data_IF_385049904100
#
_entry.id   IF_385049904100
#
_cell.length_a   1.000
_cell.length_b   1.000
_cell.length_c   1.000
_cell.angle_alpha   90.00
_cell.angle_beta   90.00
_cell.angle_gamma   90.00
#
_symmetry.space_group_name_H-M   'P 1'
#
loop_
_entity.id
_entity.type
_entity.pdbx_description
1 polymer ?
#
# COMPACT_ATOMS: atom_id res chain seq x y z
N UNK A 1 15.04 -0.87 26.70
CA UNK A 1 15.42 -0.67 25.94
C UNK A 1 14.49 -1.26 24.77
N UNK A 2 14.44 -0.75 23.56
CA UNK A 2 13.61 -1.05 22.75
C UNK A 2 13.65 -0.76 21.14
N UNK A 3 13.88 -2.79 20.21
CA UNK A 3 14.28 -2.16 18.94
C UNK A 3 13.11 -2.04 17.97
N UNK A 4 13.11 -0.64 17.43
CA UNK A 4 12.11 -0.26 16.36
C UNK A 4 13.08 -0.40 14.72
N UNK A 5 12.57 -0.78 13.84
CA UNK A 5 12.71 -0.72 12.52
C UNK A 5 14.61 -0.78 12.08
N UNK A 6 15.22 -1.81 13.04
CA UNK A 6 16.68 -2.09 12.94
C UNK A 6 17.11 -0.85 14.25
N UNK A 7 16.66 0.21 14.52
CA UNK A 7 17.41 0.89 15.77
C UNK A 7 16.63 1.01 16.99
N UNK A 8 17.97 0.39 18.33
CA UNK A 8 17.43 0.25 19.68
C UNK A 8 17.07 2.09 20.22
N UNK A 9 15.97 1.74 20.77
CA UNK A 9 15.75 3.16 21.34
C UNK A 9 15.70 3.09 23.06
N UNK A 10 15.74 3.93 24.13
CA UNK A 10 15.20 4.27 25.38
C UNK A 10 13.88 4.47 25.33
N UNK A 11 13.48 3.46 26.28
CA UNK A 11 11.79 3.87 26.97
C UNK A 11 11.46 3.27 28.21
N UNK A 12 10.69 3.45 28.89
CA UNK A 12 10.43 3.41 30.09
C UNK A 12 9.83 1.54 30.15
N UNK A 13 9.56 1.04 31.48
CA UNK A 13 9.04 -0.39 30.97
C UNK A 13 7.27 -0.40 30.41
N UNK A 14 6.60 0.44 31.18
CA UNK A 14 5.18 1.19 30.83
C UNK A 14 5.29 1.07 29.08
N UNK A 15 6.05 2.14 28.93
CA UNK A 15 6.18 2.36 26.96
C UNK A 15 7.07 1.16 26.01
N UNK A 16 7.57 0.51 26.40
CA UNK A 16 7.73 -0.31 26.37
C UNK A 16 7.10 -1.55 25.79
N UNK A 17 6.04 -1.81 26.93
CA UNK A 17 4.56 -2.84 26.67
C UNK A 17 4.14 -2.39 25.84
N UNK A 18 3.73 -0.99 25.77
CA UNK A 18 2.71 -0.34 24.83
C UNK A 18 3.53 -0.63 23.31
N UNK A 19 4.67 -0.49 22.62
CA UNK A 19 5.32 -0.31 21.49
C UNK A 19 5.23 -2.09 21.50
N UNK A 20 5.27 -2.70 22.52
CA UNK A 20 5.39 -4.31 21.98
C UNK A 20 4.09 -4.40 21.52
N UNK A 21 2.73 -4.29 21.88
CA UNK A 21 1.07 -4.62 21.97
C UNK A 21 1.40 -3.91 20.35
N UNK A 22 1.60 -2.58 19.97
CA UNK A 22 1.40 -2.31 18.61
C UNK A 22 2.25 -2.81 17.62
N UNK A 23 3.28 -3.29 18.07
CA UNK A 23 4.05 -4.14 17.28
C UNK A 23 3.39 -5.23 17.04
N UNK A 24 2.75 -6.29 17.76
CA UNK A 24 1.99 -7.30 17.95
C UNK A 24 0.94 -7.77 16.47
N UNK A 25 0.48 -6.09 17.23
CA UNK A 25 -1.20 -5.75 16.04
C UNK A 25 -0.67 -5.32 14.83
N UNK A 26 0.24 -4.60 14.23
CA UNK A 26 1.06 -4.50 12.99
C UNK A 26 1.34 -6.07 12.24
N UNK A 27 2.30 -7.05 13.19
CA UNK A 27 2.30 -8.23 12.91
C UNK A 27 1.53 -9.17 12.54
N UNK A 28 0.29 -9.14 12.97
CA UNK A 28 -1.02 -9.75 12.81
C UNK A 28 -1.80 -9.02 11.38
N UNK A 29 -1.77 -7.55 11.06
CA UNK A 29 -2.34 -6.75 10.12
C UNK A 29 -1.38 -7.39 9.04
N UNK A 30 -0.02 -7.67 8.82
CA UNK A 30 1.00 -7.61 7.76
C UNK A 30 1.11 -9.64 7.59
N UNK A 31 0.54 -10.13 8.45
CA UNK A 31 -0.12 -11.85 8.41
C UNK A 31 -1.32 -12.09 7.88
N UNK A 32 -1.93 -11.16 8.29
CA UNK A 32 -3.73 -11.03 7.17
C UNK A 32 -3.32 -10.75 6.03
N UNK A 33 -2.85 -9.68 5.82
CA UNK A 33 -2.55 -9.57 4.51
C UNK A 33 -1.80 -10.11 3.34
N UNK A 34 -0.83 -10.39 3.75
CA UNK A 34 -0.28 -12.13 3.17
C UNK A 34 -0.91 -13.13 2.68
N UNK A 35 -2.00 -13.65 3.90
CA UNK A 35 -2.58 -14.47 3.79
C UNK A 35 -3.79 -14.60 2.43
N UNK A 36 -4.57 -13.10 3.06
CA UNK A 36 -5.02 -12.64 1.59
C UNK A 36 -4.74 -13.05 0.11
N UNK A 37 -3.43 -12.29 -0.25
CA UNK A 37 -2.63 -12.14 -1.31
C UNK A 37 -2.69 -13.91 -1.86
N UNK A 38 -2.23 -14.95 -0.47
CA UNK A 38 -1.22 -16.20 -1.00
C UNK A 38 -3.18 -17.12 -1.41
N UNK A 39 -4.18 -16.57 -1.19
CA UNK A 39 -5.21 -17.61 -0.83
C UNK A 39 -5.50 -17.43 -2.19
N UNK A 40 -5.60 -18.59 -2.83
CA UNK A 40 -5.80 -18.65 -4.30
C UNK A 40 -7.26 -18.60 -4.62
N UNK A 41 -7.76 -17.68 -5.43
CA UNK A 41 -9.26 -17.37 -5.82
C UNK A 41 -9.74 -19.00 -5.97
N UNK A 42 -8.93 -19.82 -6.27
CA UNK A 42 -9.91 -21.87 -6.69
C UNK A 42 -9.71 -22.23 -5.82
N UNK A 43 -9.52 -21.84 -4.39
CA UNK A 43 -9.45 -22.60 -3.12
C UNK A 43 -10.62 -24.09 -3.48
N UNK A 44 -11.88 -23.53 -3.77
CA UNK A 44 -13.21 -24.32 -4.06
C UNK A 44 -12.24 -25.59 -5.17
N UNK A 45 -11.84 -25.70 -6.15
CA UNK A 45 -11.00 -26.55 -7.13
C UNK A 45 -9.98 -27.34 -6.21
N UNK A 46 -9.47 -26.52 -5.31
CA UNK A 46 -8.21 -27.63 -4.72
C UNK A 46 -9.33 -28.69 -3.77
N UNK A 47 -9.89 -27.90 -3.10
CA UNK A 47 -11.10 -29.04 -2.31
C UNK A 47 -11.75 -29.87 -2.83
N UNK A 48 -12.14 -29.69 -4.26
CA UNK A 48 -13.11 -30.26 -5.02
C UNK A 48 -11.83 -31.83 -5.24
N UNK A 49 -10.57 -31.28 -5.96
CA UNK A 49 -9.61 -32.12 -6.34
C UNK A 49 -9.11 -32.92 -5.10
N UNK A 50 -9.27 -32.17 -3.85
CA UNK A 50 -8.80 -33.56 -2.23
C UNK A 50 -10.08 -34.34 -2.19
N UNK A 51 -11.01 -33.74 -2.36
CA UNK A 51 -11.86 -34.61 -2.97
C UNK A 51 -12.52 -35.83 -3.85
N UNK A 52 -12.05 -35.70 -4.62
CA UNK A 52 -11.87 -36.63 -6.13
C UNK A 52 -11.12 -37.86 -5.32
N UNK A 53 -10.04 -37.17 -5.09
CA UNK A 53 -8.44 -37.44 -4.15
C UNK A 53 -8.88 -38.90 -3.23
N UNK A 54 -9.84 -38.23 -2.55
CA UNK A 54 -10.53 -39.45 -1.46
C UNK A 54 -11.13 -40.23 -2.29
N UNK A 55 -11.97 -40.17 -2.51
CA UNK A 55 -12.72 -40.72 -3.51
C UNK A 55 -12.32 -41.90 -4.33
N UNK A 56 -11.29 -41.58 -4.85
CA UNK A 56 -10.11 -42.26 -5.92
C UNK A 56 -9.91 -43.39 -4.88
N UNK A 57 -9.44 -43.10 -3.56
CA UNK A 57 -8.02 -43.75 -2.58
C UNK A 57 -9.52 -44.45 -1.80
N UNK A 58 -11.15 -44.52 -1.69
CA UNK A 58 -11.78 -45.29 -1.41
C UNK A 58 -12.25 -46.42 -1.91
N UNK A 59 -11.98 -46.24 -3.29
CA UNK A 59 -12.33 -47.40 -4.75
C UNK A 59 -11.01 -47.86 -4.62
N UNK A 60 -10.07 -47.56 -4.55
CA UNK A 60 -8.71 -48.38 -4.63
C UNK A 60 -8.68 -49.38 -3.48
N UNK A 61 -8.76 -48.47 -2.24
CA UNK A 61 -8.46 -49.29 -0.75
C UNK A 61 -10.38 -50.28 -1.24
N UNK A 62 -10.99 -50.28 -1.54
CA UNK A 62 -12.10 -51.73 -1.64
C UNK A 62 -11.54 -52.40 -2.81
N UNK A 63 -11.46 -51.91 -3.61
CA UNK A 63 -10.61 -52.86 -5.23
C UNK A 63 -9.91 -53.97 -4.96
N UNK A 64 -8.67 -53.36 -3.36
CA UNK A 64 -7.52 -54.08 -3.36
C UNK A 64 -6.36 -54.05 -4.27
N UNK A 65 -6.74 -52.92 -5.32
CA UNK A 65 -5.70 -53.07 -6.42
C UNK A 65 -4.31 -52.75 -5.87
N UNK A 66 -3.59 -52.16 -4.72
CA UNK A 66 -2.57 -51.93 -4.20
C UNK A 66 -2.37 -53.01 -3.84
N UNK A 67 -2.76 -53.93 -3.24
CA UNK A 67 -2.28 -54.94 -1.99
C UNK A 67 -2.92 -56.19 -2.18
N UNK A 68 -3.37 -56.81 -3.25
CA UNK A 68 -3.11 -58.09 -3.87
C UNK A 68 -2.57 -59.09 -3.10
N UNK A 69 -1.19 -59.06 -3.11
CA UNK A 69 -0.10 -59.54 -2.58
C UNK A 69 -0.08 -59.50 -0.93
N UNK A 70 -0.33 -58.81 -0.13
CA UNK A 70 0.34 -58.60 1.38
C UNK A 70 -1.10 -59.29 1.86
N UNK A 71 -0.50 -60.38 3.30
CA UNK A 71 -1.76 -61.08 3.63
C UNK A 71 -2.66 -60.38 4.16
N UNK A 72 -4.15 -59.84 4.29
CA UNK A 72 -5.39 -60.08 5.29
C UNK A 72 -5.17 -59.05 6.65
N UNK A 73 -4.43 -58.08 6.36
CA UNK A 73 -4.48 -56.76 6.95
C UNK A 73 -4.00 -55.56 6.78
N UNK A 74 -4.67 -55.02 5.60
CA UNK A 74 -4.47 -53.45 5.46
C UNK A 74 -5.58 -52.78 5.46
N UNK A 75 -4.96 -51.34 6.40
CA UNK A 75 -6.01 -50.37 6.63
C UNK A 75 -5.87 -49.34 5.52
N UNK A 76 -7.22 -48.60 5.64
CA UNK A 76 -7.46 -47.17 4.69
C UNK A 76 -5.65 -46.40 4.95
N UNK A 77 -5.23 -46.11 6.25
CA UNK A 77 -4.11 -45.32 6.17
C UNK A 77 -2.87 -45.90 5.15
N UNK A 78 -2.85 -47.37 4.58
CA UNK A 78 -1.88 -47.68 4.53
C UNK A 78 -2.28 -46.96 2.93
N UNK A 79 -3.30 -47.26 2.10
CA UNK A 79 -3.90 -46.75 1.25
C UNK A 79 -3.62 -45.16 0.67
N UNK A 80 -3.89 -44.31 1.46
CA UNK A 80 -3.40 -43.01 1.83
C UNK A 80 -2.15 -42.74 1.55
N UNK A 81 -1.02 -43.73 2.47
CA UNK A 81 0.50 -43.82 2.43
C UNK A 81 1.04 -43.87 0.67
N UNK A 82 0.63 -44.69 0.27
CA UNK A 82 0.59 -45.36 -1.26
C UNK A 82 0.75 -44.21 -1.75
N UNK A 83 -1.02 -43.43 -1.79
CA UNK A 83 -1.26 -42.63 -2.63
C UNK A 83 -0.75 -41.24 -2.39
N UNK A 84 -0.04 -41.05 -1.41
CA UNK A 84 0.54 -39.68 -1.00
C UNK A 84 1.44 -38.96 -2.66
N UNK A 85 2.34 -39.88 -3.05
CA UNK A 85 3.12 -39.07 -4.35
C UNK A 85 2.14 -38.82 -5.51
N UNK A 86 0.79 -39.77 -5.34
CA UNK A 86 -0.15 -38.76 -6.41
C UNK A 86 -0.95 -37.61 -5.63
N UNK A 87 -1.39 -37.54 -5.24
CA UNK A 87 -1.69 -36.21 -4.01
C UNK A 87 -0.73 -35.27 -3.84
N UNK A 88 0.68 -35.19 -3.83
CA UNK A 88 2.06 -34.55 -4.18
C UNK A 88 1.89 -33.66 -4.97
N UNK A 89 1.43 -34.52 -6.18
CA UNK A 89 2.19 -34.34 -7.90
C UNK A 89 0.64 -33.62 -8.49
N UNK A 90 -0.37 -33.67 -8.22
CA UNK A 90 -1.18 -33.40 -8.24
C UNK A 90 -2.04 -32.34 -7.63
N UNK A 91 -2.30 -32.49 -6.40
CA UNK A 91 -2.93 -30.88 -5.74
C UNK A 91 -2.15 -30.02 -5.17
N UNK A 92 -0.89 -30.99 -4.34
CA UNK A 92 0.53 -29.97 -3.65
C UNK A 92 1.34 -29.28 -4.59
N UNK A 93 1.44 -29.83 -5.50
CA UNK A 93 1.97 -28.99 -6.88
C UNK A 93 1.61 -27.78 -7.64
N UNK A 94 -0.04 -28.23 -7.57
CA UNK A 94 -0.67 -27.22 -8.35
C UNK A 94 -1.13 -26.39 -7.09
N UNK A 95 -1.30 -26.49 -5.80
CA UNK A 95 -1.23 -25.33 -4.90
C UNK A 95 0.21 -24.30 -4.93
N UNK A 96 0.85 -25.20 -4.81
CA UNK A 96 2.41 -24.49 -4.74
C UNK A 96 2.53 -23.27 -6.30
N UNK A 97 2.21 -24.13 -7.09
CA UNK A 97 2.22 -23.48 -8.62
C UNK A 97 1.41 -22.42 -8.39
N UNK A 98 0.20 -22.43 -8.07
CA UNK A 98 -0.54 -21.03 -7.96
C UNK A 98 0.16 -20.36 -7.23
N UNK A 99 0.55 -20.53 -5.62
CA UNK A 99 0.68 -19.69 -4.66
C UNK A 99 1.86 -18.68 -5.28
N UNK A 100 3.10 -19.46 -6.43
CA UNK A 100 4.13 -18.78 -6.87
C UNK A 100 3.45 -17.86 -7.58
N UNK A 101 2.71 -18.25 -8.55
CA UNK A 101 2.16 -17.31 -9.39
C UNK A 101 1.41 -16.17 -8.94
N UNK A 102 0.83 -16.70 -8.17
CA UNK A 102 -0.09 -15.08 -7.53
C UNK A 102 0.93 -13.73 -6.41
N UNK A 103 1.98 -14.72 -5.72
CA UNK A 103 2.59 -13.96 -5.10
C UNK A 103 3.77 -13.28 -6.79
N UNK A 104 4.16 -13.88 -7.56
CA UNK A 104 4.61 -13.55 -8.81
C UNK A 104 3.46 -12.12 -9.51
N UNK A 105 2.77 -12.28 -9.23
CA UNK A 105 1.83 -11.15 -10.62
C UNK A 105 1.49 -10.49 -9.25
N UNK A 106 0.87 -10.42 -8.27
CA UNK A 106 0.83 -9.50 -7.49
C UNK A 106 1.95 -8.94 -7.17
N UNK A 107 3.83 -8.68 -6.83
CA UNK A 107 4.65 -8.18 -7.09
C UNK A 107 4.89 -7.27 -8.35
N UNK A 108 4.65 -7.75 -9.46
CA UNK A 108 4.92 -7.06 -10.60
C UNK A 108 3.44 -5.74 -10.75
N UNK A 109 2.02 -6.32 -10.11
CA UNK A 109 1.27 -5.35 -9.97
C UNK A 109 1.54 -4.12 -8.68
N UNK A 110 2.21 -4.76 -7.58
CA UNK A 110 2.75 -3.69 -6.93
C UNK A 110 4.14 -2.92 -7.59
N UNK A 111 4.97 -3.46 -7.75
CA UNK A 111 6.14 -3.06 -8.37
C UNK A 111 5.47 -1.51 -9.98
N UNK A 112 4.01 -1.87 -10.40
CA UNK A 112 3.93 -1.27 -11.46
C UNK A 112 2.96 -0.09 -10.71
N UNK A 113 2.12 -0.42 -9.92
CA UNK A 113 1.66 0.57 -9.05
C UNK A 113 2.65 1.65 -8.08
N UNK A 114 3.68 0.94 -8.08
CA UNK A 114 4.70 2.00 -7.06
C UNK A 114 5.20 3.28 -8.23
N UNK A 115 5.26 2.64 -9.45
CA UNK A 115 5.62 3.92 -10.34
C UNK A 115 4.74 4.76 -10.64
N UNK A 116 3.49 4.17 -10.99
CA UNK A 116 2.45 5.25 -11.22
C UNK A 116 2.37 6.09 -9.28
N UNK A 117 2.57 5.71 -8.59
CA UNK A 117 2.70 6.47 -7.11
C UNK A 117 3.74 7.24 -7.55
N UNK A 118 5.33 7.23 -7.64
CA UNK A 118 6.03 7.61 -8.06
C UNK A 118 5.93 9.25 -8.77
N UNK A 119 5.69 8.62 -10.18
CA UNK A 119 5.02 9.56 -11.65
C UNK A 119 3.76 10.70 -10.69
N UNK A 120 3.10 10.46 -10.47
CA UNK A 120 2.00 11.10 -10.31
C UNK A 120 2.39 12.18 -9.20
N UNK A 121 3.09 11.30 -7.95
CA UNK A 121 3.56 12.63 -6.93
C UNK A 121 4.65 13.29 -7.36
N UNK A 122 4.77 13.10 -8.30
CA UNK A 122 5.95 14.10 -8.98
C UNK A 122 4.96 15.01 -9.42
N UNK A 123 3.93 14.73 -10.34
CA UNK A 123 3.81 15.78 -11.37
C UNK A 123 2.63 16.49 -9.88
N UNK A 124 1.94 15.90 -8.77
CA UNK A 124 1.50 16.78 -8.14
C UNK A 124 2.39 17.92 -7.28
N UNK A 125 3.59 17.69 -7.01
CA UNK A 125 4.55 18.44 -6.76
C UNK A 125 4.73 20.06 -7.18
N UNK A 126 5.14 19.33 -8.70
CA UNK A 126 5.39 20.56 -9.45
C UNK A 126 4.39 21.54 -9.75
N UNK A 127 2.64 21.22 -9.06
CA UNK A 127 1.67 22.49 -9.08
C UNK A 127 2.17 23.70 -7.82
N UNK A 128 2.94 23.33 -6.90
CA UNK A 128 3.19 23.88 -6.14
C UNK A 128 4.56 25.00 -6.57
N UNK A 129 5.47 24.23 -7.10
CA UNK A 129 6.85 25.23 -8.00
C UNK A 129 7.16 26.75 -7.69
N UNK A 130 5.78 27.31 -8.54
CA UNK A 130 5.46 28.74 -8.75
C UNK A 130 5.41 29.52 -7.64
N UNK A 131 5.36 28.71 -6.19
CA UNK A 131 4.84 29.42 -5.17
C UNK A 131 5.97 29.03 -3.99
N UNK A 132 6.67 28.00 -4.25
CA UNK A 132 7.34 27.33 -2.98
C UNK A 132 8.73 27.16 -3.68
N UNK A 133 8.93 27.70 -5.06
CA UNK A 133 10.52 28.07 -5.80
C UNK A 133 11.42 26.29 -5.17
N UNK A 134 12.77 27.23 -4.49
CA UNK A 134 13.04 25.89 -3.89
C UNK A 134 13.34 25.18 -2.16
N UNK A 135 12.22 25.87 -1.63
CA UNK A 135 11.96 24.93 -0.18
C UNK A 135 10.82 23.67 -0.70
N UNK A 136 10.41 23.58 -1.64
CA UNK A 136 9.84 22.32 -2.10
C UNK A 136 10.55 21.16 -1.99
N UNK A 137 10.98 20.43 -0.87
CA UNK A 137 11.70 19.12 -0.62
C UNK A 137 11.70 18.25 -1.42
N UNK A 138 12.13 17.68 -2.37
CA UNK A 138 11.63 16.32 -2.95
C UNK A 138 11.47 15.14 -2.08
N UNK A 139 9.84 15.37 -1.90
CA UNK A 139 9.35 14.41 -0.49
C UNK A 139 8.58 13.15 -1.37
N UNK A 140 8.91 13.29 -2.32
CA UNK A 140 7.94 12.34 -3.37
C UNK A 140 7.54 10.92 -2.29
N UNK A 141 8.66 10.19 -1.58
CA UNK A 141 7.63 8.80 -0.73
C UNK A 141 6.99 9.24 0.37
N UNK A 142 7.37 10.61 0.86
CA UNK A 142 6.87 10.86 2.86
C UNK A 142 5.90 12.07 2.82
N UNK A 143 5.81 12.77 1.92
CA UNK A 143 4.54 13.44 1.42
C UNK A 143 3.28 13.03 2.63
N UNK A 144 2.89 13.56 3.51
CA UNK A 144 2.00 13.69 4.36
C UNK A 144 0.38 15.13 4.22
N UNK A 145 -0.61 14.34 4.86
CA UNK A 145 -1.50 15.16 4.55
C UNK A 145 -1.86 16.49 5.52
N UNK A 146 -0.59 16.05 6.48
CA UNK A 146 0.35 17.69 7.18
C UNK A 146 1.08 18.42 6.28
N UNK A 147 1.79 18.08 5.53
CA UNK A 147 2.77 18.28 4.53
C UNK A 147 2.32 19.23 3.73
N UNK A 148 0.69 18.82 3.01
CA UNK A 148 -0.19 19.57 2.23
C UNK A 148 -0.71 20.64 2.91
N UNK A 149 -0.82 20.50 4.03
CA UNK A 149 -1.55 21.91 4.96
C UNK A 149 -0.47 22.45 5.34
N UNK A 150 0.97 22.30 5.44
CA UNK A 150 2.02 22.96 6.20
C UNK A 150 2.20 24.02 4.49
N UNK A 151 2.44 23.38 3.69
CA UNK A 151 2.49 23.85 2.10
C UNK A 151 1.31 25.25 1.55
N UNK A 152 -0.09 24.96 2.10
CA UNK A 152 -1.27 25.71 1.68
C UNK A 152 -0.73 26.74 2.55
N UNK A 153 -0.79 26.51 3.73
CA UNK A 153 -0.85 27.42 4.62
C UNK A 153 0.59 29.02 4.53
N UNK A 154 1.64 28.14 4.24
CA UNK A 154 2.51 28.84 3.34
C UNK A 154 2.39 29.37 2.53
N UNK A 155 1.28 29.32 0.99
CA UNK A 155 1.23 29.70 0.10
C UNK A 155 -0.02 30.51 0.53
N UNK A 156 -0.95 30.68 1.43
CA UNK A 156 -1.77 31.67 1.67
C UNK A 156 -1.20 32.57 2.57
N UNK A 157 -0.09 32.24 3.51
CA UNK A 157 0.65 33.67 4.42
C UNK A 157 1.11 34.80 3.24
N UNK A 158 1.97 34.24 2.11
CA UNK A 158 2.57 34.82 1.04
C UNK A 158 1.48 35.84 0.24
N UNK A 159 0.45 35.63 0.58
CA UNK A 159 -1.06 36.38 -0.35
C UNK A 159 -0.76 36.37 -1.45
N UNK A 160 -0.26 34.87 -2.29
CA UNK A 160 -0.06 34.94 -3.62
C UNK A 160 -1.27 34.90 -4.23
N UNK A 161 -1.50 35.46 -5.23
CA UNK A 161 -2.47 35.36 -6.35
C UNK A 161 -2.46 34.16 -6.97
N UNK A 162 -3.22 32.74 -7.00
CA UNK A 162 -3.04 31.74 -7.44
C UNK A 162 -3.32 31.98 -9.23
N UNK A 163 -2.54 32.40 -10.10
CA UNK A 163 -2.50 32.49 -11.48
C UNK A 163 -1.76 31.71 -11.76
N UNK A 164 -2.61 30.79 -13.03
CA UNK A 164 -2.26 29.51 -13.71
C UNK A 164 -1.10 30.44 -15.01
N UNK A 165 0.84 30.60 -14.42
CA UNK A 165 1.49 30.57 -14.91
C UNK A 165 1.52 29.26 -16.04
N UNK A 166 2.84 29.54 -17.02
CA UNK A 166 3.15 27.93 -17.91
C UNK A 166 3.47 26.99 -17.30
N UNK A 167 4.25 27.16 -15.96
CA UNK A 167 4.73 25.97 -15.07
C UNK A 167 3.31 25.11 -14.38
N UNK A 168 2.47 25.99 -13.92
CA UNK A 168 1.37 25.11 -13.41
C UNK A 168 0.69 24.83 -14.82
N UNK A 169 0.73 25.27 -15.70
CA UNK A 169 -0.86 24.92 -17.17
C UNK A 169 0.35 23.44 -17.45
N UNK A 170 1.41 23.50 -17.15
CA UNK A 170 1.92 22.15 -17.62
C UNK A 170 1.96 20.86 -16.27
N UNK A 171 1.93 21.75 -15.29
CA UNK A 171 1.99 20.25 -13.60
C UNK A 171 0.27 20.08 -14.18
N UNK A 172 -0.51 21.17 -14.13
CA UNK A 172 -2.19 20.21 -14.75
C UNK A 172 -2.56 19.50 -16.16
N UNK A 173 -1.82 19.51 -16.64
CA UNK A 173 -1.58 18.91 -17.90
C UNK A 173 -1.30 17.42 -17.95
N UNK A 174 -0.22 17.43 -17.38
CA UNK A 174 1.04 16.00 -16.26
C UNK A 174 -0.27 15.19 -15.83
N UNK A 175 -0.52 16.19 -15.19
CA UNK A 175 -2.29 15.73 -13.92
C UNK A 175 -2.55 14.89 -14.32
N UNK A 176 -3.72 15.21 -15.30
CA UNK A 176 -4.54 14.88 -16.16
C UNK A 176 -4.30 13.41 -17.12
N UNK A 177 -2.97 13.21 -17.57
CA UNK A 177 -2.53 12.31 -18.51
C UNK A 177 -2.20 11.38 -17.49
N UNK A 178 -1.57 11.57 -15.99
CA UNK A 178 -1.13 10.46 -15.12
C UNK A 178 -2.41 10.17 -14.50
N UNK A 179 -4.11 10.62 -14.31
CA UNK A 179 -5.24 10.17 -13.78
C UNK A 179 -5.85 9.17 -14.91
N UNK A 180 -5.62 9.27 -16.62
CA UNK A 180 -5.99 8.77 -17.58
C UNK A 180 -5.34 7.44 -17.38
N UNK A 181 -3.99 7.54 -17.29
CA UNK A 181 -2.93 6.18 -17.09
C UNK A 181 -3.69 5.39 -15.69
N UNK A 182 -4.11 6.08 -14.34
CA UNK A 182 -4.88 5.53 -13.47
C UNK A 182 -5.56 5.20 -13.58
N UNK A 183 -6.92 5.44 -14.35
CA UNK A 183 -8.20 4.63 -14.79
C UNK A 183 -7.93 3.85 -16.11
N UNK A 184 -7.19 3.85 -16.87
CA UNK A 184 -6.50 3.01 -17.52
C UNK A 184 -6.34 1.33 -16.39
N UNK A 185 -5.18 1.45 -15.84
CA UNK A 185 -4.41 0.82 -14.42
C UNK A 185 -5.97 -0.06 -13.73
N UNK A 186 -6.53 1.12 -13.74
CA UNK A 186 -8.22 0.56 -12.63
C UNK A 186 -8.70 -0.68 -13.50
N UNK A 187 -8.95 -0.56 -15.10
CA UNK A 187 -10.11 -1.21 -15.71
C UNK A 187 -8.88 -2.49 -16.00
N UNK A 188 -7.27 -2.15 -15.91
CA UNK A 188 -6.58 -3.38 -16.16
C UNK A 188 -6.54 -3.98 -14.79
N UNK A 189 -6.92 -4.35 -13.83
CA UNK A 189 -7.06 -4.96 -12.74
C UNK A 189 -5.68 -5.37 -11.72
N UNK A 190 -4.74 -3.96 -12.74
CA UNK A 190 -3.26 -3.91 -12.21
C UNK A 190 -2.79 -3.19 -10.99
N UNK A 191 -4.11 -2.13 -10.22
CA UNK A 191 -3.73 -1.78 -8.77
C UNK A 191 -4.16 -2.57 -7.84
N UNK A 192 -3.36 -2.72 -6.70
CA UNK A 192 -3.76 -3.56 -5.82
C UNK A 192 -4.22 -2.73 -3.84
N UNK A 193 -5.19 -3.37 -4.08
CA UNK A 193 -5.51 -2.88 -1.89
C UNK A 193 -5.98 -1.34 -1.95
N UNK A 194 -7.01 -1.23 -3.57
CA UNK A 194 -7.51 0.03 -3.57
C UNK A 194 -9.01 -0.03 -3.48
N UNK A 195 -10.15 0.90 -3.12
CA UNK A 195 -11.18 0.77 -3.16
C UNK A 195 -11.77 1.66 -4.66
N UNK A 196 -11.73 0.98 -5.42
CA UNK A 196 -12.06 1.26 -6.86
C UNK A 196 -12.83 1.91 -7.30
N UNK A 197 -14.02 1.86 -6.81
CA UNK A 197 -15.39 2.84 -6.88
C UNK A 197 -15.09 4.37 -6.44
N UNK A 198 -14.50 4.13 -5.07
CA UNK A 198 -14.05 5.43 -4.72
C UNK A 198 -13.55 6.24 -5.47
N UNK A 199 -12.27 5.44 -6.17
CA UNK A 199 -11.11 6.04 -6.65
C UNK A 199 -11.26 6.60 -7.99
N UNK A 200 -12.52 5.45 -9.19
CA UNK A 200 -12.91 6.34 -9.95
C UNK A 200 -13.85 7.69 -10.27
N UNK A 201 -14.33 7.51 -8.58
CA UNK A 201 -15.78 8.70 -8.71
C UNK A 201 -14.83 9.51 -8.08
N UNK A 202 -13.24 9.91 -7.55
CA UNK A 202 -12.39 10.85 -6.93
C UNK A 202 -11.97 11.51 -8.42
N UNK A 203 -11.08 10.03 -9.20
CA UNK A 203 -10.45 10.74 -10.21
C UNK A 203 -11.58 11.47 -11.76
N UNK A 204 -12.84 11.09 -11.35
CA UNK A 204 -13.43 11.74 -12.53
C UNK A 204 -13.94 13.32 -11.86
N UNK A 205 -14.05 13.51 -10.61
CA UNK A 205 -14.59 14.98 -9.76
C UNK A 205 -13.16 15.56 -10.03
N UNK A 206 -12.03 14.91 -9.93
CA UNK A 206 -10.77 15.86 -9.74
C UNK A 206 -10.40 16.30 -11.35
N UNK A 207 -10.52 15.70 -12.23
CA UNK A 207 -11.00 15.95 -13.94
C UNK A 207 -11.66 17.03 -14.38
N UNK A 208 -12.65 17.21 -13.24
CA UNK A 208 -13.50 18.11 -14.10
C UNK A 208 -13.34 19.30 -13.04
N UNK A 209 -13.00 19.45 -11.82
CA UNK A 209 -12.35 20.47 -11.45
C UNK A 209 -10.94 21.26 -11.66
N UNK A 210 -10.11 20.48 -12.20
CA UNK A 210 -9.17 20.91 -13.26
C UNK A 210 -9.16 21.54 -14.30
N UNK A 211 -10.13 21.43 -15.07
CA UNK A 211 -11.12 22.21 -16.35
C UNK A 211 -10.78 23.51 -15.82
N UNK A 212 -11.38 23.62 -14.03
CA UNK A 212 -11.73 25.29 -13.96
C UNK A 212 -10.30 26.19 -12.74
N UNK A 213 -9.39 25.53 -13.43
CA UNK A 213 -8.01 25.41 -12.80
C UNK A 213 -7.07 26.59 -14.01
N UNK A 214 -8.16 26.59 -15.17
CA UNK A 214 -7.09 27.37 -16.56
C UNK A 214 -7.62 28.81 -16.43
N UNK A 215 -8.92 29.35 -15.70
CA UNK A 215 -9.05 30.60 -15.51
C UNK A 215 -7.97 31.43 -15.33
N UNK A 216 -7.86 32.37 -15.36
CA UNK A 216 -7.10 33.73 -15.53
C UNK A 216 -6.61 34.09 -14.05
N UNK A 217 -7.64 33.75 -12.96
CA UNK A 217 -7.38 33.94 -11.67
C UNK A 217 -8.23 32.86 -10.91
N UNK A 218 -7.23 32.21 -9.98
CA UNK A 218 -8.08 30.94 -9.06
C UNK A 218 -8.29 31.63 -7.79
N UNK A 219 -9.61 30.84 -7.53
CA UNK A 219 -9.73 31.33 -6.02
C UNK A 219 -8.48 30.54 -4.94
N UNK A 220 -8.44 30.63 -4.07
CA UNK A 220 -7.45 29.83 -3.33
C UNK A 220 -8.05 28.51 -2.76
N UNK A 221 -9.39 28.72 -2.36
CA UNK A 221 -9.97 27.65 -1.83
C UNK A 221 -10.35 26.51 -2.80
N UNK A 222 -10.51 27.00 -3.94
CA UNK A 222 -10.56 25.88 -4.97
C UNK A 222 -9.58 25.25 -5.16
N UNK A 223 -8.34 26.14 -5.31
CA UNK A 223 -7.17 25.49 -5.60
C UNK A 223 -6.72 24.64 -4.34
N UNK A 224 -7.24 24.97 -3.15
CA UNK A 224 -6.67 24.06 -1.60
C UNK A 224 -7.22 23.04 -1.79
N UNK A 225 -8.68 22.80 -2.96
CA UNK A 225 -9.60 21.66 -2.65
C UNK A 225 -9.20 20.80 -3.80
N UNK A 226 -8.79 21.62 -4.70
CA UNK A 226 -8.73 20.04 -5.92
C UNK A 226 -7.30 20.08 -5.86
N UNK A 227 -6.18 20.26 -4.75
CA UNK A 227 -5.02 19.98 -4.31
C UNK A 227 -4.93 18.56 -3.41
N UNK A 228 -6.28 18.81 -2.36
CA UNK A 228 -6.71 17.94 -1.53
C UNK A 228 -7.37 16.88 -2.12
N UNK A 229 -8.23 16.65 -2.99
CA UNK A 229 -8.69 15.91 -4.10
C UNK A 229 -7.39 15.17 -4.66
N UNK A 230 -6.67 15.61 -5.14
CA UNK A 230 -5.45 15.08 -5.83
C UNK A 230 -4.30 14.43 -5.19
N UNK A 231 -4.28 14.52 -3.87
CA UNK A 231 -3.47 14.37 -2.67
C UNK A 231 -4.62 13.14 -2.36
N UNK A 232 -5.65 12.92 -2.07
CA UNK A 232 -6.55 11.88 -1.53
C UNK A 232 -6.55 10.52 -2.79
N UNK A 233 -6.22 10.91 -4.07
CA UNK A 233 -5.82 10.26 -4.99
C UNK A 233 -4.56 9.40 -5.22
N UNK A 234 -3.63 10.21 -4.74
CA UNK A 234 -2.04 9.67 -4.65
C UNK A 234 -2.12 8.66 -3.56
N UNK A 235 -3.03 9.22 -2.11
CA UNK A 235 -3.20 8.90 -0.66
C UNK A 235 -3.83 7.39 -1.23
N UNK A 236 -4.62 6.76 -1.52
CA UNK A 236 -5.48 5.41 -2.03
C UNK A 236 -4.24 4.82 -2.77
N UNK A 237 -3.61 5.21 -4.10
CA UNK A 237 -2.48 5.09 -5.02
C UNK A 237 -1.23 3.84 -3.90
N UNK A 238 -0.82 4.78 -3.30
CA UNK A 238 0.08 4.50 -2.18
C UNK A 238 -0.49 3.51 -0.82
N UNK A 239 -1.55 2.91 -0.76
CA UNK A 239 -2.08 2.38 0.21
C UNK A 239 -1.43 0.82 0.61
N UNK A 240 -1.13 0.23 -0.66
CA UNK A 240 0.10 -0.67 -0.20
C UNK A 240 1.40 -0.76 0.54
N UNK A 241 1.76 0.56 0.73
CA UNK A 241 3.00 0.83 1.38
C UNK A 241 2.67 1.77 2.46
N UNK A 242 1.66 2.03 2.55
CA UNK A 242 1.30 3.29 3.57
C UNK A 242 0.60 2.69 4.12
N UNK A 243 -0.10 1.39 4.78
CA UNK A 243 -1.13 0.71 5.52
C UNK A 243 -0.62 1.24 7.27
N UNK A 244 0.85 0.70 7.56
CA UNK A 244 1.43 1.02 8.34
C UNK A 244 1.66 2.05 9.11
N UNK A 245 1.16 3.36 8.67
CA UNK A 245 1.92 4.30 8.91
C UNK A 245 1.54 5.23 10.09
N UNK A 246 -0.09 4.85 10.79
CA UNK A 246 -0.58 4.90 11.79
C UNK A 246 -0.01 4.41 13.13
N UNK A 247 0.30 3.21 13.15
CA UNK A 247 0.53 2.33 13.80
C UNK A 247 2.51 2.98 14.09
N UNK A 248 2.84 2.93 13.00
CA UNK A 248 4.13 3.72 13.32
C UNK A 248 4.41 5.17 13.57
N UNK A 249 3.38 5.90 13.17
CA UNK A 249 3.24 7.12 14.28
C UNK A 249 2.94 7.07 15.73
N UNK A 250 2.29 6.11 16.18
CA UNK A 250 2.00 5.94 17.51
C UNK A 250 3.31 5.51 18.59
N UNK A 251 4.14 4.51 17.65
CA UNK A 251 5.46 3.88 17.95
C UNK A 251 6.37 5.21 18.20
N UNK A 252 6.39 6.26 16.91
CA UNK A 252 7.38 7.18 16.95
C UNK A 252 6.77 8.13 18.27
N UNK A 253 5.65 8.69 18.45
CA UNK A 253 5.44 9.25 19.46
C UNK A 253 5.37 9.10 20.53
N UNK A 254 5.56 7.68 20.57
CA UNK A 254 6.36 7.01 22.36
C UNK A 254 7.40 7.45 22.39
N UNK A 255 8.40 7.10 21.45
CA UNK A 255 9.63 7.24 21.81
C UNK A 255 10.44 8.81 22.04
N UNK A 256 9.39 9.65 20.85
CA UNK A 256 9.93 11.00 20.83
C UNK A 256 10.20 11.95 22.53
N UNK A 257 8.92 11.08 23.36
CA UNK A 257 8.77 11.38 25.14
C UNK A 257 10.21 11.81 25.46
N UNK A 258 11.08 10.97 24.81
CA UNK A 258 12.83 10.26 25.35
C UNK A 258 13.51 11.01 24.54
N UNK A 259 13.84 12.20 24.99
CA UNK A 259 15.08 13.03 24.40
C UNK A 259 16.30 12.32 23.92
N UNK A 260 16.68 11.58 24.66
CA UNK A 260 18.27 10.78 24.30
C UNK A 260 17.99 9.93 23.04
N UNK A 261 16.53 9.74 22.11
CA UNK A 261 16.26 9.23 21.28
C UNK A 261 16.45 9.68 19.97
N UNK A 262 16.68 11.58 20.45
CA UNK A 262 16.85 12.42 19.08
C UNK A 262 16.44 12.23 17.71
N UNK A 263 14.63 11.84 17.76
CA UNK A 263 13.89 11.83 17.14
C UNK A 263 13.76 12.67 16.08
N UNK A 264 13.84 13.70 16.26
CA UNK A 264 13.47 14.66 15.63
C UNK A 264 14.78 15.29 14.74
N UNK A 265 16.23 14.60 15.10
CA UNK A 265 17.60 14.42 14.28
C UNK A 265 16.90 13.59 12.85
N UNK A 266 16.18 12.45 13.05
CA UNK A 266 15.74 11.92 11.86
C UNK A 266 14.52 12.40 11.23
N UNK A 267 15.33 13.09 10.10
CA UNK A 267 14.98 13.47 9.31
C UNK A 267 13.46 13.19 8.86
N UNK A 268 13.28 11.92 8.19
CA UNK A 268 12.28 10.98 8.19
C UNK A 268 11.30 10.89 9.27
N UNK A 269 11.61 10.44 9.94
CA UNK A 269 10.70 10.49 11.67
C UNK A 269 10.11 11.89 11.86
N UNK A 270 11.06 13.13 11.87
CA UNK A 270 10.45 14.35 12.26
C UNK A 270 9.55 14.61 11.04
N UNK A 271 9.71 14.55 9.79
CA UNK A 271 8.92 14.59 8.42
C UNK A 271 7.40 13.91 8.81
N UNK A 272 7.93 12.71 9.10
CA UNK A 272 6.39 11.50 9.51
C UNK A 272 5.76 12.12 10.73
N UNK A 273 6.09 12.81 11.82
CA UNK A 273 5.44 12.95 12.85
C UNK A 273 5.14 14.60 13.08
N UNK A 274 5.51 15.36 12.30
CA UNK A 274 5.76 17.02 12.58
C UNK A 274 5.22 17.37 10.82
N UNK A 275 5.68 16.74 9.77
CA UNK A 275 5.16 17.58 8.63
C UNK A 275 6.49 18.30 7.89
N UNK A 276 6.56 19.31 7.37
CA UNK A 276 7.27 20.13 6.76
C UNK A 276 7.67 21.53 7.13
N UNK A 277 8.65 21.82 7.77
CA UNK A 277 8.75 23.16 8.44
C UNK A 277 9.07 24.19 7.52
N UNK A 278 8.09 25.18 6.81
CA UNK A 278 8.90 26.36 5.91
C UNK A 278 9.42 27.09 6.79
N UNK A 279 11.25 27.36 6.34
CA UNK A 279 11.34 28.85 7.20
C UNK A 279 10.55 29.65 6.95
N UNK A 280 9.67 30.36 8.43
CA UNK A 280 9.13 31.58 8.09
C UNK A 280 10.32 32.73 7.99
N UNK A 281 10.17 33.56 7.06
CA UNK A 281 11.05 34.66 6.46
C UNK A 281 10.27 35.53 7.62
N UNK A 282 10.88 36.51 8.84
CA UNK A 282 10.30 37.34 9.88
C UNK A 282 9.89 38.19 8.88
N UNK A 283 8.51 38.13 8.11
CA UNK A 283 7.35 39.31 7.56
C UNK A 283 7.51 40.79 9.17
#
# INVERSE_FOLDING_TARGET
MVLYKGIRYSAGIKDTLKIWKVQLILAMKRVKRRMLITIPGNISLYLLLTGCWLLFSIVVYKLGLLYYTAGNRHTFVDVIWELKSSYFTSVLLALFINFYNNISEYKKKIKKQHWIYIDTMESFEKIFLPYVEDELPRYMPFYTEKCLDDTLEYIKLQNCTIKPDRILQNAIEDIKGHIDNVLDEIREDALVGINKEMLLFALSDVKRKLRNLNDTEICFEDFRRVTRYMFGIIEEIRTPWRTDIKEDTEILKILERYPQNAIDSNFYFSMLLHGHQFERENI
#
